data_IF_834884546762
#
_entry.id   IF_834884546762
#
_cell.length_a   1.000
_cell.length_b   1.000
_cell.length_c   1.000
_cell.angle_alpha   90.00
_cell.angle_beta   90.00
_cell.angle_gamma   90.00
#
_symmetry.space_group_name_H-M   'P 1'
#
loop_
_entity.id
_entity.type
_entity.pdbx_description
1 polymer ?
#
# COMPACT_ATOMS: atom_id res chain seq x y z
N UNK A 1 -1.20 -5.81 1.36
CA UNK A 1 -1.34 -4.33 2.17
C UNK A 1 -0.09 -3.69 1.78
N UNK A 2 -0.03 -2.76 1.29
CA UNK A 2 0.72 -1.39 1.27
C UNK A 2 1.04 -0.61 2.37
N UNK A 3 1.94 -0.39 2.98
CA UNK A 3 1.87 0.74 4.25
C UNK A 3 2.68 1.99 3.59
N UNK A 4 3.10 1.58 2.55
CA UNK A 4 3.39 3.42 1.96
C UNK A 4 4.08 2.63 0.39
N UNK A 5 4.86 3.97 -0.28
CA UNK A 5 6.12 3.86 -1.23
C UNK A 5 6.75 4.66 -0.75
N UNK A 6 8.40 4.83 -1.80
CA UNK A 6 9.56 5.63 -2.00
C UNK A 6 9.78 5.16 -3.06
N UNK A 7 10.18 6.83 -3.25
CA UNK A 7 11.52 6.80 -4.59
C UNK A 7 12.57 7.13 -3.78
N UNK A 8 13.68 6.29 -4.61
CA UNK A 8 14.81 6.59 -3.95
C UNK A 8 16.09 6.45 -4.91
N UNK A 9 17.07 7.18 -4.50
CA UNK A 9 18.23 6.61 -5.36
C UNK A 9 18.49 4.82 -5.23
N UNK A 10 18.92 4.14 -6.30
CA UNK A 10 19.60 2.95 -6.47
C UNK A 10 20.69 2.38 -5.63
N UNK A 11 22.03 3.75 -5.18
CA UNK A 11 22.97 3.91 -4.07
C UNK A 11 21.87 3.90 -2.92
N UNK A 12 21.50 4.31 -2.36
CA UNK A 12 20.99 4.42 -1.17
C UNK A 12 20.21 2.70 -1.02
N UNK A 13 19.39 2.40 -1.65
CA UNK A 13 18.98 1.23 -1.76
C UNK A 13 20.00 0.02 -1.45
N UNK A 14 21.28 -0.06 -2.10
CA UNK A 14 21.94 -0.53 -1.78
C UNK A 14 22.89 -0.20 -0.49
N UNK A 15 22.95 0.41 0.45
CA UNK A 15 23.72 0.80 1.59
C UNK A 15 22.42 0.58 2.71
N UNK A 16 21.37 -0.24 2.50
CA UNK A 16 20.72 -0.75 3.20
C UNK A 16 21.07 -1.75 4.33
N UNK A 17 20.61 -1.91 6.00
CA UNK A 17 21.35 -2.87 6.24
C UNK A 17 20.53 -3.11 7.05
N UNK A 18 20.72 -4.23 8.50
CA UNK A 18 19.63 -4.21 9.63
C UNK A 18 19.81 -3.04 10.41
N UNK A 19 18.82 -2.01 10.57
CA UNK A 19 19.35 -1.38 11.45
C UNK A 19 18.58 0.16 11.03
N UNK A 20 18.69 -0.50 9.35
CA UNK A 20 18.47 0.92 8.82
C UNK A 20 16.88 1.41 9.02
N UNK A 21 16.85 2.36 8.93
CA UNK A 21 15.43 3.32 8.72
C UNK A 21 15.27 4.09 7.57
N UNK A 22 14.18 3.55 7.09
CA UNK A 22 13.26 4.04 5.89
C UNK A 22 11.92 5.19 6.15
N UNK A 23 11.88 6.28 5.83
CA UNK A 23 11.01 6.80 5.68
C UNK A 23 9.78 6.90 4.46
N UNK A 24 8.92 6.73 4.59
CA UNK A 24 8.31 6.49 3.62
C UNK A 24 7.10 7.92 3.63
N UNK A 25 6.75 7.37 2.07
CA UNK A 25 5.65 8.89 1.57
C UNK A 25 4.70 8.97 2.47
N UNK A 26 3.65 7.95 3.15
CA UNK A 26 2.77 8.25 3.75
C UNK A 26 3.28 8.90 5.75
N UNK A 27 2.20 9.37 5.42
CA UNK A 27 2.32 10.14 6.94
C UNK A 27 1.53 9.25 7.98
N UNK A 28 1.98 9.21 9.38
CA UNK A 28 1.20 8.39 10.68
C UNK A 28 -0.51 8.64 10.96
N UNK A 29 -0.97 7.55 10.85
CA UNK A 29 -2.12 7.50 10.87
C UNK A 29 -2.88 8.13 9.55
N UNK A 30 -2.39 8.22 8.49
CA UNK A 30 -3.07 7.79 7.22
C UNK A 30 -3.41 6.64 6.68
N UNK A 31 -4.74 6.14 6.17
CA UNK A 31 -5.58 5.36 5.22
C UNK A 31 -4.08 4.46 4.62
N UNK A 32 -3.86 2.99 4.83
CA UNK A 32 -3.52 2.16 4.37
C UNK A 32 -3.96 1.62 2.96
N UNK A 33 -3.70 0.90 2.14
CA UNK A 33 -4.22 0.14 0.72
C UNK A 33 -4.21 -1.15 0.47
N UNK A 34 -5.50 -1.95 0.52
CA UNK A 34 -5.51 -3.42 0.36
C UNK A 34 -5.60 -3.55 -0.68
N UNK A 35 -4.97 -4.24 -1.56
CA UNK A 35 -4.96 -5.16 -2.70
C UNK A 35 -5.26 -6.76 -2.84
N UNK A 36 -6.36 -6.80 -3.87
CA UNK A 36 -6.55 -8.43 -3.59
C UNK A 36 -6.03 -8.58 -5.41
N UNK A 37 -5.02 -9.29 -5.50
CA UNK A 37 -4.91 -9.95 -6.97
C UNK A 37 -3.95 -8.96 -7.59
N UNK A 38 -3.87 -8.18 -6.96
CA UNK A 38 -2.79 -6.71 -7.37
C UNK A 38 -3.97 -5.48 -7.85
N UNK A 39 -5.05 -5.36 -8.05
CA UNK A 39 -5.88 -4.39 -7.50
C UNK A 39 -6.55 -4.06 -6.56
N UNK A 40 -6.74 -2.53 -6.22
CA UNK A 40 -7.15 -1.65 -5.33
C UNK A 40 -8.15 -2.27 -4.88
N UNK A 41 -8.71 -2.35 -3.32
CA UNK A 41 -9.99 -3.20 -2.83
C UNK A 41 -10.81 -2.44 -2.31
N UNK A 42 -9.81 -1.92 -1.28
CA UNK A 42 -10.44 -1.24 0.24
C UNK A 42 -9.16 -0.14 0.19
N UNK A 43 -9.68 0.76 1.16
CA UNK A 43 -8.78 1.30 1.90
C UNK A 43 -9.05 1.68 3.78
N UNK A 44 -8.26 1.49 4.51
CA UNK A 44 -8.55 1.28 5.88
C UNK A 44 -7.37 1.53 7.43
N UNK A 45 -7.44 2.14 7.89
CA UNK A 45 -6.65 2.18 9.10
C UNK A 45 -5.64 0.90 9.92
N UNK A 46 -4.31 0.78 10.18
CA UNK A 46 -4.30 -0.14 11.16
C UNK A 46 -4.25 0.48 12.29
N UNK A 47 -4.92 -1.34 12.86
CA UNK A 47 -5.43 -1.35 14.17
C UNK A 47 -4.44 -2.33 14.84
N UNK A 48 -4.02 -2.29 16.06
CA UNK A 48 -3.80 -3.21 17.11
C UNK A 48 -4.93 -4.38 17.29
N UNK A 49 -4.93 -5.20 17.50
CA UNK A 49 -6.08 -6.44 17.63
C UNK A 49 -5.25 -7.31 18.44
N UNK A 50 -5.43 -7.10 20.12
CA UNK A 50 -4.17 -7.81 21.20
C UNK A 50 -2.93 -7.67 21.00
N UNK A 51 -2.14 -8.77 20.62
CA UNK A 51 -0.71 -8.98 20.00
C UNK A 51 -0.99 -8.83 18.27
N UNK A 52 -2.06 -8.82 17.97
CA UNK A 52 -1.88 -8.42 16.36
C UNK A 52 -2.32 -7.36 15.74
N UNK A 53 -1.12 -7.22 14.51
CA UNK A 53 -1.40 -6.08 13.56
C UNK A 53 -3.23 -6.43 12.93
N UNK A 54 -4.19 -5.55 12.72
CA UNK A 54 -5.19 -5.47 12.27
C UNK A 54 -5.41 -4.40 11.29
N UNK A 55 -6.39 -4.36 10.16
CA UNK A 55 -6.82 -3.29 9.49
C UNK A 55 -8.39 -2.76 9.55
N UNK A 56 -8.31 -1.81 9.89
CA UNK A 56 -10.15 -1.35 10.09
C UNK A 56 -10.20 -1.08 8.75
N UNK A 57 -11.01 -1.04 7.74
CA UNK A 57 -11.84 -1.09 6.41
C UNK A 57 -12.37 0.38 6.61
N UNK A 58 -11.90 1.27 6.31
CA UNK A 58 -12.90 2.56 6.23
C UNK A 58 -13.43 3.15 4.61
N UNK A 59 -13.23 2.24 4.00
CA UNK A 59 -13.30 2.43 2.26
C UNK A 59 -13.62 1.31 1.82
N UNK A 60 -14.77 0.53 0.90
CA UNK A 60 -14.52 -0.35 -0.19
C UNK A 60 -14.21 0.64 -1.53
N UNK A 61 -13.10 0.42 -2.35
CA UNK A 61 -13.44 0.40 -3.59
C UNK A 61 -13.98 -0.39 -4.28
N UNK A 62 -14.93 -0.05 -4.89
CA UNK A 62 -16.15 -0.77 -5.53
C UNK A 62 -15.05 -1.65 -6.77
N UNK A 63 -14.81 -2.40 -7.66
CA UNK A 63 -14.65 -2.83 -8.67
C UNK A 63 -15.11 -1.90 -10.28
N UNK A 64 -14.96 -0.33 -10.16
CA UNK A 64 -14.94 -0.23 -11.14
C UNK A 64 -14.62 -0.10 -12.34
N UNK A 65 -15.09 -1.02 -12.88
CA UNK A 65 -14.68 -1.46 -14.42
C UNK A 65 -13.56 -1.83 -14.82
N UNK A 66 -13.25 -3.28 -14.89
CA UNK A 66 -12.30 -4.40 -15.03
C UNK A 66 -12.32 -4.02 -16.44
N UNK A 67 -13.38 -3.56 -17.04
CA UNK A 67 -13.69 -3.53 -19.00
C UNK A 67 -12.19 -2.52 -19.41
N UNK A 68 -11.90 -1.52 -18.68
CA UNK A 68 -11.38 -0.37 -19.66
C UNK A 68 -10.01 -0.94 -20.06
N UNK A 69 -8.95 -1.65 -19.56
CA UNK A 69 -7.97 -2.25 -19.46
C UNK A 69 -7.56 -3.20 -20.58
N UNK A 70 -8.67 -3.78 -21.73
CA UNK A 70 -8.60 -4.39 -22.90
C UNK A 70 -8.75 -3.16 -24.11
N UNK A 71 -8.69 -2.14 -24.07
CA UNK A 71 -8.88 -1.42 -25.01
C UNK A 71 -7.28 -0.44 -25.11
N UNK A 72 -6.39 -0.71 -25.49
CA UNK A 72 -4.90 -0.25 -25.75
C UNK A 72 -5.14 -1.08 -27.63
N UNK A 73 -5.62 -0.22 -28.33
CA UNK A 73 -5.14 -0.85 -29.92
C UNK A 73 -3.74 -0.09 -30.05
N UNK A 74 -3.03 -1.32 -30.11
CA UNK A 74 -1.91 -1.59 -30.76
C UNK A 74 -2.26 -1.34 -32.87
#
# INVERSE_FOLDING_TARGET
MRLGQIETQARELLRLRPGSVVQLDKKVGEPVELFLRGVRFATGQVVVVGEHLGLRITEIIPPESSEELAAQPA
#
